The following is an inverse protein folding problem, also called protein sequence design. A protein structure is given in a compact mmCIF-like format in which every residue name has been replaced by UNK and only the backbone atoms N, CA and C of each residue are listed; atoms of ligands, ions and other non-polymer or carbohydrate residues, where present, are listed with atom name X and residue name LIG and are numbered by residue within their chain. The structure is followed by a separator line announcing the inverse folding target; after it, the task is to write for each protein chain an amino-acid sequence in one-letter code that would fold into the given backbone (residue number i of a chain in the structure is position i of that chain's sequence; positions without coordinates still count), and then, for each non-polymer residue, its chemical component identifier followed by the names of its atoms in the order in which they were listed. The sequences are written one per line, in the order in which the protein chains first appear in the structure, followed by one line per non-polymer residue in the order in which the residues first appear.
data_IF_413055109629
#
_entry.id   IF_413055109629
#
_cell.length_a   1.000
_cell.length_b   1.000
_cell.length_c   1.000
_cell.angle_alpha   90.00
_cell.angle_beta   90.00
_cell.angle_gamma   90.00
#
_symmetry.space_group_name_H-M   'P 1'
#
loop_
_entity.id
_entity.type
_entity.pdbx_description
1 polymer ?
#
# COMPACT_ATOMS: atom_id res chain seq x y z
N UNK A 1 7.63 -14.60 -16.79
CA UNK A 1 6.41 -13.81 -17.03
C UNK A 1 7.49 -12.36 -17.12
N UNK A 2 7.68 -11.31 -17.62
CA UNK A 2 8.27 -10.22 -17.59
C UNK A 2 6.82 -9.31 -17.39
N UNK A 3 6.55 -8.80 -16.43
CA UNK A 3 5.93 -8.41 -16.06
C UNK A 3 6.27 -6.64 -16.29
N UNK A 4 6.12 -5.64 -17.33
CA UNK A 4 6.54 -4.86 -18.53
C UNK A 4 5.83 -3.53 -17.70
N UNK A 5 5.24 -3.53 -16.81
CA UNK A 5 5.09 -2.56 -15.89
C UNK A 5 5.81 -1.98 -14.72
N UNK A 6 6.79 -3.09 -13.97
CA UNK A 6 7.73 -2.76 -12.83
C UNK A 6 8.51 -1.71 -13.27
N UNK A 7 9.09 -1.00 -14.09
CA UNK A 7 10.26 -0.62 -14.42
C UNK A 7 10.15 1.26 -13.68
N UNK A 8 8.92 1.46 -13.84
CA UNK A 8 8.66 3.09 -13.42
C UNK A 8 8.33 3.39 -12.02
N UNK A 9 7.93 2.05 -11.07
CA UNK A 9 7.84 2.02 -9.69
C UNK A 9 9.12 2.11 -9.27
N UNK A 10 9.80 1.42 -9.78
CA UNK A 10 10.92 0.99 -9.52
C UNK A 10 12.10 2.64 -9.08
N UNK A 11 12.09 2.61 -10.48
CA UNK A 11 12.78 4.20 -10.52
C UNK A 11 12.10 4.72 -9.43
N UNK A 12 10.91 5.39 -9.00
CA UNK A 12 10.42 6.48 -8.43
C UNK A 12 11.16 5.76 -7.23
N UNK A 13 10.95 4.67 -6.53
CA UNK A 13 11.47 3.95 -5.02
C UNK A 13 13.04 4.59 -5.40
N UNK A 14 13.62 4.15 -6.05
CA UNK A 14 15.19 4.56 -5.79
C UNK A 14 15.30 6.00 -5.93
N UNK A 15 14.80 6.94 -6.86
CA UNK A 15 14.43 8.20 -6.61
C UNK A 15 14.30 8.65 -5.05
N UNK A 16 13.60 8.01 -4.19
CA UNK A 16 12.57 8.29 -3.13
C UNK A 16 14.18 7.63 -2.28
N UNK A 17 15.11 6.70 -2.27
CA UNK A 17 16.06 6.16 -1.17
C UNK A 17 16.72 7.48 -1.48
N UNK A 18 17.26 7.71 -2.57
CA UNK A 18 18.44 8.75 -2.24
C UNK A 18 18.04 9.80 -2.65
N UNK A 19 16.88 11.01 -2.57
CA UNK A 19 16.53 12.08 -1.87
C UNK A 19 16.41 11.63 -0.33
N UNK A 20 16.25 10.91 0.01
CA UNK A 20 15.70 10.70 1.78
C UNK A 20 17.34 9.94 2.10
N UNK A 21 18.10 9.89 1.56
CA UNK A 21 19.38 9.31 2.36
C UNK A 21 19.71 9.76 3.89
N UNK A 22 20.21 11.01 3.93
CA UNK A 22 20.08 11.63 5.27
C UNK A 22 19.38 11.28 6.02
N UNK A 23 17.71 10.84 5.66
CA UNK A 23 16.86 10.11 6.94
C UNK A 23 17.20 8.84 7.17
N UNK A 24 17.65 7.60 5.90
CA UNK A 24 17.77 6.60 6.02
C UNK A 24 19.16 6.24 5.87
N UNK A 25 19.94 6.62 6.39
CA UNK A 25 21.21 6.11 6.88
C UNK A 25 21.39 6.21 8.09
N UNK A 26 22.42 4.99 8.87
CA UNK A 26 22.09 4.64 10.13
C UNK A 26 20.81 3.91 10.82
N UNK A 27 19.71 4.07 9.71
CA UNK A 27 18.31 3.70 10.51
C UNK A 27 18.06 2.30 10.04
N UNK A 28 18.02 1.81 10.80
CA UNK A 28 17.25 0.08 10.54
C UNK A 28 16.28 0.14 10.15
N UNK A 29 16.35 -0.72 8.55
CA UNK A 29 15.13 -0.57 7.99
C UNK A 29 15.15 -1.86 7.36
N UNK A 30 13.70 -2.44 6.96
CA UNK A 30 12.84 -3.92 6.67
C UNK A 30 12.63 -3.36 5.29
N UNK A 31 12.95 -4.00 4.40
CA UNK A 31 12.86 -4.30 2.82
C UNK A 31 11.71 -5.22 2.95
N UNK A 32 10.37 -5.90 2.64
CA UNK A 32 9.53 -6.63 2.44
C UNK A 32 8.32 -6.57 1.57
N UNK A 33 8.08 -7.46 0.63
CA UNK A 33 8.97 -8.31 0.22
C UNK A 33 10.13 -7.72 -0.43
N UNK A 34 11.32 -8.45 -0.19
CA UNK A 34 12.99 -8.21 -0.89
C UNK A 34 12.50 -8.30 -2.12
N UNK A 35 12.28 -9.12 -2.75
CA UNK A 35 12.26 -9.59 -4.08
C UNK A 35 13.48 -9.99 -4.92
N UNK A 36 14.48 -9.58 -5.85
CA UNK A 36 15.76 -9.76 -6.36
C UNK A 36 16.49 -8.88 -5.50
N UNK A 37 16.27 -7.88 -4.60
CA UNK A 37 17.00 -7.04 -3.46
C UNK A 37 17.49 -5.80 -3.91
N UNK A 38 16.96 -5.32 -5.06
CA UNK A 38 17.86 -4.09 -6.14
C UNK A 38 17.40 -2.75 -5.26
N UNK A 39 16.12 -2.75 -3.68
CA UNK A 39 15.90 -1.78 -3.36
C UNK A 39 16.74 -2.16 -1.81
N UNK A 40 17.01 -3.35 -1.63
CA UNK A 40 17.79 -3.82 -0.05
C UNK A 40 19.23 -3.06 -1.01
N UNK A 41 20.27 -3.48 -2.01
CA UNK A 41 21.16 -3.16 -2.07
C UNK A 41 21.45 -1.40 -2.01
N UNK A 42 20.27 -0.46 -2.63
CA UNK A 42 20.43 0.63 -2.73
C UNK A 42 20.26 1.31 -1.47
N UNK A 43 19.74 0.59 -0.42
CA UNK A 43 19.72 1.27 1.13
C UNK A 43 20.57 0.82 1.46
N UNK A 44 21.66 -0.21 1.33
CA UNK A 44 22.84 -0.97 1.64
C UNK A 44 24.16 0.49 1.44
N UNK A 45 23.89 0.63 0.27
CA UNK A 45 25.17 1.96 -0.22
C UNK A 45 24.81 3.04 -0.10
N UNK A 46 23.59 3.38 0.67
CA UNK A 46 23.59 4.76 1.34
C UNK A 46 23.46 4.66 2.61
N UNK A 47 23.63 3.46 3.12
CA UNK A 47 24.80 3.35 4.87
C UNK A 47 23.20 3.11 5.65
N UNK A 48 22.43 2.63 5.40
CA UNK A 48 21.25 1.86 6.44
C UNK A 48 21.52 -0.04 7.04
N UNK A 49 21.05 0.02 7.76
CA UNK A 49 21.36 -1.39 8.80
C UNK A 49 20.17 -1.84 7.84
N UNK A 50 20.33 -2.47 6.86
CA UNK A 50 19.17 -3.13 5.75
C UNK A 50 18.85 -4.66 6.20
N UNK A 51 17.51 -5.11 6.39
CA UNK A 51 16.94 -6.50 6.35
C UNK A 51 15.97 -6.77 5.78
N UNK A 52 16.39 -7.63 5.13
CA UNK A 52 15.23 -8.23 3.89
C UNK A 52 14.89 -9.75 4.08
N UNK A 53 13.55 -9.55 3.82
CA UNK A 53 12.63 -10.45 4.16
C UNK A 53 11.92 -11.11 2.62
N UNK A 54 11.50 -12.17 2.46
CA UNK A 54 10.70 -12.36 1.29
C UNK A 54 10.19 -13.72 1.06
N UNK A 55 9.05 -14.04 0.70
CA UNK A 55 8.55 -15.39 0.77
C UNK A 55 9.35 -16.08 -0.06
N UNK A 56 10.28 -15.53 -1.24
CA UNK A 56 11.04 -16.69 -1.98
C UNK A 56 12.57 -16.47 -1.90
N UNK A 57 13.10 -16.36 -0.98
CA UNK A 57 14.67 -15.75 -0.37
C UNK A 57 15.58 -16.43 -1.45
N UNK A 58 14.97 -17.16 -2.10
CA UNK A 58 16.16 -17.91 -3.23
C UNK A 58 16.36 -17.22 -4.38
N UNK A 59 15.20 -16.27 -4.75
CA UNK A 59 15.49 -15.28 -6.11
C UNK A 59 16.05 -14.08 -5.51
N UNK A 60 16.63 -13.94 -4.20
CA UNK A 60 17.16 -12.54 -4.18
C UNK A 60 19.10 -12.58 -4.40
N UNK A 61 18.90 -12.00 -4.74
CA UNK A 61 20.99 -11.52 -5.79
C UNK A 61 21.60 -10.36 -5.51
N UNK A 62 21.36 -9.93 -4.07
CA UNK A 62 22.54 -8.87 -3.58
C UNK A 62 23.26 -9.95 -2.83
N UNK A 63 24.39 -9.64 -3.06
CA UNK A 63 25.51 -10.59 -2.59
C UNK A 63 26.17 -10.23 -1.12
N UNK A 64 25.44 -9.16 -0.87
CA UNK A 64 26.08 -8.07 0.44
C UNK A 64 25.43 -8.48 1.32
N UNK A 65 24.02 -8.81 1.36
CA UNK A 65 23.06 -9.41 2.34
C UNK A 65 22.19 -10.11 2.26
N UNK A 66 21.83 -10.71 3.52
CA UNK A 66 21.15 -11.98 3.41
C UNK A 66 19.62 -11.43 3.32
N UNK A 67 18.91 -12.33 2.62
CA UNK A 67 17.48 -12.72 2.33
C UNK A 67 17.45 -13.61 3.74
N UNK A 68 15.90 -13.15 4.57
CA UNK A 68 15.57 -14.61 5.24
C UNK A 68 14.18 -14.80 4.77
N UNK A 69 13.80 -15.52 5.15
CA UNK A 69 11.89 -15.98 4.79
C UNK A 69 10.90 -15.89 5.62
N UNK A 70 9.95 -15.01 4.87
CA UNK A 70 9.04 -14.36 5.42
C UNK A 70 8.12 -14.41 4.85
N UNK A 71 6.27 -14.98 5.43
CA UNK A 71 5.16 -14.01 4.56
C UNK A 71 4.47 -13.48 5.34
N UNK A 72 4.08 -12.24 4.91
CA UNK A 72 2.72 -11.57 4.87
C UNK A 72 2.13 -11.73 5.63
N UNK A 73 1.29 -12.97 5.12
CA UNK A 73 0.18 -13.52 5.87
C UNK A 73 0.23 -13.84 7.64
N UNK A 74 1.43 -14.22 7.99
CA UNK A 74 1.90 -14.84 9.04
C UNK A 74 2.93 -13.46 10.24
N UNK A 75 3.49 -14.23 10.85
CA UNK A 75 4.39 -13.40 11.82
C UNK A 75 5.23 -12.60 11.32
N UNK A 76 5.88 -11.39 11.58
CA UNK A 76 6.89 -11.36 10.68
C UNK A 76 8.03 -11.69 11.79
N UNK A 77 9.27 -12.41 10.88
CA UNK A 77 10.11 -12.73 12.35
C UNK A 77 11.28 -11.90 12.76
N UNK A 78 10.83 -10.62 12.85
CA UNK A 78 11.63 -9.55 13.90
C UNK A 78 10.36 -9.29 14.75
N UNK A 79 11.40 -8.44 15.90
CA UNK A 79 10.93 -8.06 17.12
C UNK A 79 10.18 -6.49 16.61
N UNK A 80 9.39 -6.50 17.95
CA UNK A 80 8.45 -5.42 18.07
C UNK A 80 9.17 -4.10 18.02
N UNK A 81 8.59 -2.72 17.41
CA UNK A 81 9.30 -1.79 17.88
C UNK A 81 10.73 -1.56 17.31
N UNK A 82 11.56 -2.21 16.43
CA UNK A 82 12.73 -2.67 16.47
C UNK A 82 13.01 -1.83 14.86
N UNK A 83 12.63 -1.19 13.91
CA UNK A 83 12.42 -1.07 12.65
C UNK A 83 12.16 0.61 12.48
N UNK A 84 13.14 1.45 12.15
CA UNK A 84 12.82 2.89 12.16
C UNK A 84 12.21 2.96 10.34
N UNK A 85 12.53 2.22 9.52
CA UNK A 85 11.48 2.41 8.59
C UNK A 85 10.99 1.07 7.70
N UNK A 86 10.14 0.60 7.81
CA UNK A 86 9.79 -0.30 6.83
C UNK A 86 8.98 -0.15 5.17
N UNK A 87 9.73 -0.61 4.57
CA UNK A 87 9.50 -0.42 3.15
C UNK A 87 8.13 -1.92 2.05
N UNK A 88 7.30 -1.68 1.60
CA UNK A 88 6.73 -2.70 1.65
C UNK A 88 6.21 -2.47 -0.10
N UNK A 89 7.43 -2.70 -0.61
CA UNK A 89 6.69 -2.42 -2.59
C UNK A 89 6.43 -3.49 -3.19
N UNK A 90 5.04 -3.42 -3.76
CA UNK A 90 4.32 -4.26 -4.57
C UNK A 90 3.79 -5.37 -3.93
N UNK A 91 3.78 -5.34 -2.82
CA UNK A 91 4.01 -6.74 -1.67
C UNK A 91 2.16 -6.69 -1.42
N UNK A 92 1.48 -5.87 -0.85
CA UNK A 92 0.20 -6.03 -0.11
C UNK A 92 -0.50 -6.75 -0.99
N UNK A 93 -0.67 -6.09 -2.50
CA UNK A 93 -1.80 -6.47 -3.27
C UNK A 93 -1.84 -8.09 -3.41
N UNK A 94 -0.62 -9.01 -3.13
CA UNK A 94 -0.45 -10.55 -3.10
C UNK A 94 -1.30 -11.03 -1.63
N UNK A 95 -1.76 -10.31 -0.55
CA UNK A 95 -1.97 -10.54 0.78
C UNK A 95 -3.18 -10.73 0.51
N UNK A 96 -4.10 -11.89 1.39
CA UNK A 96 -5.05 -12.06 1.65
C UNK A 96 -5.88 -11.27 2.89
N UNK A 97 -5.35 -11.19 3.67
CA UNK A 97 -5.60 -10.56 5.03
C UNK A 97 -4.69 -9.46 5.65
N UNK A 98 -5.08 -8.28 4.32
CA UNK A 98 -4.17 -6.91 4.31
C UNK A 98 -4.39 -6.38 5.64
N UNK A 99 -5.37 -6.71 6.79
CA UNK A 99 -5.67 -6.23 7.78
C UNK A 99 -4.18 -6.42 8.81
N UNK A 100 -4.56 -7.93 8.70
CA UNK A 100 -3.11 -8.61 9.16
C UNK A 100 -1.58 -8.13 9.22
N UNK A 101 -1.30 -8.20 8.02
CA UNK A 101 -0.24 -7.26 7.36
C UNK A 101 -0.03 -6.05 7.90
N UNK A 102 -0.55 -5.43 7.66
CA UNK A 102 -0.58 -3.79 8.23
C UNK A 102 -0.59 -3.88 9.72
N UNK A 103 -0.99 -4.44 10.77
CA UNK A 103 -1.03 -5.03 11.77
C UNK A 103 1.26 -5.38 11.86
N UNK A 104 0.93 -6.10 11.38
CA UNK A 104 2.24 -6.78 11.75
C UNK A 104 3.37 -5.34 10.88
N UNK A 105 3.45 -5.16 9.97
CA UNK A 105 4.27 -4.30 9.75
C UNK A 105 3.87 -3.10 10.78
N UNK A 106 3.29 -2.45 11.07
CA UNK A 106 2.74 -1.39 11.95
C UNK A 106 3.84 -2.34 13.66
N UNK A 107 3.75 -3.39 14.02
CA UNK A 107 3.86 -3.85 15.00
C UNK A 107 5.82 -3.89 14.84
N UNK A 108 6.43 -4.28 14.21
CA UNK A 108 8.03 -3.95 13.71
C UNK A 108 8.01 -2.69 13.83
N UNK A 109 7.84 -1.83 13.59
CA UNK A 109 7.91 -0.42 14.05
C UNK A 109 7.97 0.45 14.87
N UNK A 110 8.78 0.97 15.42
CA UNK A 110 8.91 1.91 16.14
C UNK A 110 8.05 2.78 16.43
N UNK A 111 7.78 3.63 17.72
CA UNK A 111 6.96 4.77 17.71
C UNK A 111 7.62 5.80 17.31
N UNK A 112 7.01 6.00 15.98
CA UNK A 112 6.90 7.35 14.99
C UNK A 112 7.84 6.65 13.70
N UNK A 113 8.30 5.61 14.10
CA UNK A 113 8.55 4.93 12.43
C UNK A 113 7.66 5.12 11.48
N UNK A 114 8.36 5.08 10.22
CA UNK A 114 7.89 5.04 8.75
C UNK A 114 7.35 3.39 7.98
N UNK A 115 6.13 3.73 7.57
CA UNK A 115 5.70 2.57 6.63
C UNK A 115 5.67 3.15 5.23
N UNK A 116 6.80 2.19 4.70
CA UNK A 116 6.67 3.12 3.06
C UNK A 116 5.83 1.77 1.86
N UNK A 117 4.72 2.13 1.59
CA UNK A 117 4.18 1.06 0.82
C UNK A 117 3.79 1.98 -0.81
N UNK A 118 3.92 1.25 -1.65
CA UNK A 118 3.92 0.90 -2.93
C UNK A 118 2.89 -0.17 -3.33
N UNK A 119 2.15 0.02 -4.30
CA UNK A 119 1.50 -0.61 -4.89
C UNK A 119 0.21 -0.47 -6.02
N UNK A 120 -0.01 -1.11 -6.99
CA UNK A 120 -0.90 -0.58 -7.95
C UNK A 120 -1.77 -0.26 -7.74
N UNK A 121 -2.23 1.17 -8.42
CA UNK A 121 -3.43 1.85 -8.32
C UNK A 121 -4.96 1.51 -8.93
N UNK A 122 -5.77 0.78 -8.22
CA UNK A 122 -6.99 0.54 -8.83
C UNK A 122 -7.79 1.76 -9.52
N UNK A 123 -7.65 2.73 -8.81
CA UNK A 123 -8.53 4.23 -8.31
C UNK A 123 -7.84 4.73 -9.24
N UNK A 124 -7.36 4.43 -10.21
CA UNK A 124 -7.23 5.69 -11.65
C UNK A 124 -7.96 5.31 -12.81
N UNK A 125 -7.82 6.30 -13.47
CA UNK A 125 -9.04 6.54 -14.67
C UNK A 125 -9.37 5.21 -15.34
N UNK A 126 -7.94 4.79 -15.88
CA UNK A 126 -7.74 3.66 -16.15
C UNK A 126 -8.20 2.37 -16.03
N UNK A 127 -7.89 1.63 -14.70
CA UNK A 127 -8.26 0.98 -14.70
C UNK A 127 -9.82 1.02 -13.69
N UNK A 128 -10.37 1.91 -13.45
CA UNK A 128 -11.75 1.70 -13.24
C UNK A 128 -12.75 1.79 -14.82
N UNK A 129 -12.50 2.28 -15.79
CA UNK A 129 -12.89 2.03 -16.69
C UNK A 129 -12.76 0.39 -17.38
N UNK A 130 -11.43 0.06 -16.91
CA UNK A 130 -11.10 -1.58 -17.61
C UNK A 130 -12.42 -1.93 -16.10
N UNK A 131 -12.26 -2.38 -15.21
CA UNK A 131 -13.04 -3.04 -14.15
C UNK A 131 -14.62 -3.21 -14.59
N UNK A 132 -14.84 -1.42 -15.13
CA UNK A 132 -16.44 -1.75 -15.79
C UNK A 132 -16.63 -2.33 -17.24
N UNK A 133 -15.95 -2.46 -18.18
CA UNK A 133 -15.78 -2.95 -19.40
C UNK A 133 -15.16 -4.49 -19.21
N UNK A 134 -14.55 -4.87 -18.73
CA UNK A 134 -14.14 -6.55 -18.33
C UNK A 134 -13.80 -6.64 -17.00
N UNK A 135 -13.98 -6.45 -15.74
CA UNK A 135 -14.31 -6.80 -14.32
C UNK A 135 -12.12 -6.84 -14.28
N UNK A 136 -11.65 -6.62 -15.13
CA UNK A 136 -9.80 -6.70 -14.91
C UNK A 136 -9.33 -5.30 -14.74
N UNK A 137 -8.24 -5.18 -13.88
CA UNK A 137 -7.23 -4.06 -13.98
C UNK A 137 -7.10 -3.47 -14.72
N UNK A 138 -6.55 -4.34 -15.94
CA UNK A 138 -6.29 -3.79 -16.93
C UNK A 138 -7.05 -4.58 -18.64
N UNK A 139 -7.57 -3.77 -19.09
CA UNK A 139 -8.05 -4.24 -20.25
C UNK A 139 -7.84 -5.21 -21.02
N UNK A 140 -6.50 -5.52 -21.10
CA UNK A 140 -5.70 -6.70 -21.41
C UNK A 140 -5.27 -8.13 -21.13
N UNK A 141 -5.55 -7.80 -19.59
CA UNK A 141 -5.64 -9.42 -18.78
C UNK A 141 -7.21 -9.41 -18.79
N UNK A 142 -7.28 -10.82 -18.50
CA UNK A 142 -7.95 -11.89 -18.16
C UNK A 142 -8.56 -11.45 -16.56
N UNK A 143 -9.48 -11.65 -16.37
CA UNK A 143 -10.45 -11.09 -14.61
C UNK A 143 -9.35 -12.37 -13.94
N UNK A 144 -9.52 -12.39 -12.73
CA UNK A 144 -9.06 -13.41 -11.76
C UNK A 144 -9.16 -14.48 -12.30
N UNK A 145 -8.28 -15.41 -12.39
CA UNK A 145 -8.38 -16.93 -12.60
C UNK A 145 -7.49 -17.68 -12.40
N UNK A 146 -7.50 -19.10 -12.04
CA UNK A 146 -6.82 -20.33 -12.02
C UNK A 146 -5.25 -20.53 -12.26
N UNK A 147 -5.11 -19.41 -13.52
CA UNK A 147 -3.99 -20.18 -14.45
C UNK A 147 -3.04 -18.32 -14.29
N UNK A 148 -3.10 -17.29 -14.10
CA UNK A 148 -3.55 -16.30 -14.24
C UNK A 148 -2.52 -15.73 -13.18
N UNK A 149 -3.73 -16.18 -12.34
CA UNK A 149 -3.56 -14.95 -10.89
C UNK A 149 -3.12 -15.84 -9.70
N UNK A 150 -2.63 -17.07 -9.80
CA UNK A 150 -2.09 -18.12 -8.66
C UNK A 150 -0.65 -18.13 -9.05
N UNK A 151 -0.11 -18.40 -8.06
CA UNK A 151 1.63 -19.17 -8.11
C UNK A 151 1.64 -19.93 -7.33
N UNK A 152 2.10 -21.22 -7.34
CA UNK A 152 2.87 -22.30 -7.31
C UNK A 152 4.23 -22.77 -7.02
N UNK A 153 4.57 -22.94 -6.12
CA UNK A 153 5.89 -23.71 -6.44
C UNK A 153 6.29 -24.99 -6.18
N UNK A 154 7.12 -24.95 -7.08
CA UNK A 154 7.26 -26.47 -7.85
C UNK A 154 7.56 -28.13 -6.97
N UNK A 155 8.15 -27.13 -5.48
CA UNK A 155 8.49 -28.70 -4.80
C UNK A 155 7.18 -28.49 -3.46
N UNK A 156 6.13 -27.86 -3.34
CA UNK A 156 5.11 -28.17 -2.62
C UNK A 156 3.86 -28.05 -2.69
N UNK A 157 3.15 -29.31 -2.33
CA UNK A 157 2.03 -29.94 -2.24
C UNK A 157 1.01 -29.38 -0.98
N UNK A 158 1.25 -28.36 -0.14
CA UNK A 158 0.99 -27.88 0.88
C UNK A 158 -0.43 -26.95 0.17
N UNK A 159 -1.12 -26.76 0.37
CA UNK A 159 -2.40 -26.43 0.16
C UNK A 159 -2.47 -25.28 0.57
N UNK A 160 -2.28 -24.77 1.92
CA UNK A 160 -1.60 -23.35 2.31
C UNK A 160 -1.00 -22.53 1.97
N UNK A 161 -0.21 -22.90 0.76
CA UNK A 161 1.21 -22.25 -0.12
C UNK A 161 0.57 -21.66 -1.45
N UNK A 162 -0.73 -21.43 -1.48
CA UNK A 162 -1.14 -20.48 -2.82
C UNK A 162 -0.57 -18.62 -2.46
N UNK A 163 0.07 -18.89 -3.57
CA UNK A 163 0.87 -17.31 -3.82
C UNK A 163 -0.41 -16.63 -4.85
N UNK A 164 -1.18 -15.73 -3.92
CA UNK A 164 -1.60 -14.89 -5.33
C UNK A 164 -0.97 -13.35 -6.08
N UNK A 165 -1.28 -13.19 -7.17
CA UNK A 165 -0.79 -12.48 -8.25
C UNK A 165 -1.80 -11.37 -7.46
N UNK A 166 -1.73 -10.33 -8.89
CA UNK A 166 -2.27 -9.21 -7.99
C UNK A 166 -4.16 -9.09 -8.18
N UNK A 167 -4.30 -9.99 -6.80
CA UNK A 167 -6.21 -10.74 -6.45
C UNK A 167 -6.36 -9.82 -5.09
N UNK A 168 -5.81 -9.15 -4.87
CA UNK A 168 -6.04 -8.36 -3.87
C UNK A 168 -5.98 -6.26 -3.61
N UNK A 169 -6.10 -6.29 -5.28
CA UNK A 169 -5.73 -4.77 -5.36
C UNK A 169 -6.67 -3.98 -3.81
N UNK A 170 -5.65 -3.04 -3.81
CA UNK A 170 -6.24 -1.59 -2.45
C UNK A 170 -6.14 -0.64 -3.21
N UNK A 171 -7.47 0.42 -2.77
CA UNK A 171 -7.83 1.89 -3.40
C UNK A 171 -7.27 2.48 -2.23
N UNK A 172 -6.78 3.37 -2.81
CA UNK A 172 -6.05 4.50 -1.38
C UNK A 172 -6.86 4.73 0.09
N UNK A 173 -8.04 4.69 -0.46
CA UNK A 173 -9.04 5.07 0.43
C UNK A 173 -8.90 4.07 1.51
N UNK A 174 -9.25 2.83 1.08
CA UNK A 174 -9.03 1.63 1.51
C UNK A 174 -7.90 1.61 2.46
N UNK A 175 -6.62 1.50 1.26
CA UNK A 175 -5.22 1.58 2.22
C UNK A 175 -5.11 2.20 3.41
N UNK A 176 -5.46 3.85 3.74
CA UNK A 176 -5.21 4.67 4.51
C UNK A 176 -6.21 4.20 5.42
N UNK A 177 -7.91 3.30 5.14
CA UNK A 177 -8.29 3.44 6.59
C UNK A 177 -7.45 1.93 6.91
N UNK A 178 -7.17 1.08 6.45
CA UNK A 178 -6.94 -0.20 7.31
C UNK A 178 -5.17 -0.10 7.33
N UNK A 179 -4.73 1.06 7.32
CA UNK A 179 -3.24 1.74 7.93
C UNK A 179 -3.50 2.15 9.48
N UNK A 180 -4.96 3.23 9.63
CA UNK A 180 -5.22 4.08 10.31
C UNK A 180 -5.59 2.78 11.79
N UNK A 181 -6.15 2.07 11.07
CA UNK A 181 -6.41 0.47 12.12
C UNK A 181 -5.68 -0.09 13.01
N UNK A 182 -4.18 0.20 12.26
CA UNK A 182 -3.10 -0.30 12.80
C UNK A 182 -2.18 0.49 13.44
N UNK A 183 -2.55 1.82 13.97
CA UNK A 183 -2.31 3.08 14.47
C UNK A 183 -1.36 3.96 13.59
N UNK A 184 -1.46 3.93 11.92
CA UNK A 184 -0.15 4.36 11.82
C UNK A 184 -1.35 5.52 10.97
N UNK A 185 -0.58 7.12 10.82
CA UNK A 185 -1.67 7.82 9.91
C UNK A 185 -0.59 8.11 8.15
N UNK A 186 -1.23 8.72 7.48
CA UNK A 186 -0.32 8.89 6.26
C UNK A 186 0.28 10.47 6.66
N UNK A 187 1.64 10.06 6.38
CA UNK A 187 2.49 11.40 6.30
C UNK A 187 2.54 12.21 4.86
N UNK A 188 2.90 11.11 4.04
CA UNK A 188 3.51 12.12 2.86
C UNK A 188 2.67 10.89 1.91
N UNK A 189 1.97 11.42 0.47
CA UNK A 189 2.11 10.80 -0.84
C UNK A 189 2.86 11.16 -2.06
N UNK A 190 3.55 10.60 -2.27
CA UNK A 190 4.65 10.67 -3.64
C UNK A 190 3.47 10.27 -4.82
N UNK A 191 3.80 10.96 -6.09
CA UNK A 191 3.08 10.43 -7.32
C UNK A 191 4.24 10.24 -8.13
N UNK A 192 4.35 9.06 -8.92
CA UNK A 192 4.51 8.50 -9.90
C UNK A 192 4.26 9.19 -11.38
N UNK A 193 4.54 8.58 -12.02
CA UNK A 193 4.60 8.87 -13.60
C UNK A 193 3.29 8.90 -13.82
N UNK A 194 1.85 9.79 -14.71
CA UNK A 194 0.70 10.01 -14.82
C UNK A 194 0.81 8.74 -16.12
N UNK A 195 -0.35 8.23 -15.61
CA UNK A 195 -0.54 7.52 -17.05
C UNK A 195 -1.76 7.98 -18.14
N UNK A 196 -1.04 8.32 -19.25
CA UNK A 196 -1.41 9.19 -20.35
C UNK A 196 -2.68 8.71 -20.72
N UNK A 197 -3.32 7.47 -20.60
CA UNK A 197 -4.80 6.80 -20.91
C UNK A 197 -5.81 7.60 -19.63
N UNK A 198 -5.03 7.81 -18.43
CA UNK A 198 -5.77 8.52 -17.50
C UNK A 198 -6.15 9.51 -17.35
N UNK A 199 -5.05 10.04 -18.31
CA UNK A 199 -4.55 11.79 -18.11
C UNK A 199 -5.47 12.38 -19.35
N UNK A 200 -5.81 11.66 -20.68
CA UNK A 200 -6.82 11.69 -21.38
C UNK A 200 -8.24 11.75 -21.23
N UNK A 201 -8.57 10.74 -20.03
CA UNK A 201 -10.03 11.01 -19.56
C UNK A 201 -10.26 11.72 -18.47
N UNK A 202 -9.36 12.11 -17.85
CA UNK A 202 -9.72 13.34 -16.92
C UNK A 202 -10.40 14.44 -16.89
N UNK A 203 -10.58 15.20 -18.14
CA UNK A 203 -11.52 16.06 -18.40
C UNK A 203 -12.67 15.78 -18.60
N UNK A 204 -12.85 14.13 -19.14
CA UNK A 204 -14.21 14.05 -19.67
C UNK A 204 -15.13 13.40 -18.09
N UNK A 205 -14.04 12.56 -17.62
CA UNK A 205 -14.74 12.01 -16.45
C UNK A 205 -14.66 12.95 -15.25
N UNK A 206 -14.02 13.92 -14.62
CA UNK A 206 -13.53 14.67 -13.55
C UNK A 206 -14.96 15.61 -13.10
N UNK A 207 -15.33 15.96 -13.81
CA UNK A 207 -16.99 17.13 -13.60
C UNK A 207 -18.24 15.76 -12.60
N UNK A 208 -18.09 14.59 -13.58
CA UNK A 208 -18.63 13.76 -12.97
C UNK A 208 -18.60 13.03 -11.50
N UNK A 209 -17.08 12.67 -11.88
CA UNK A 209 -16.48 12.47 -10.23
C UNK A 209 -16.69 13.56 -8.98
N UNK A 210 -16.07 14.64 -9.24
CA UNK A 210 -16.30 15.80 -7.94
C UNK A 210 -18.34 15.60 -8.02
N UNK A 211 -18.68 15.37 -8.83
CA UNK A 211 -20.74 15.77 -8.68
C UNK A 211 -21.11 14.38 -7.38
N UNK A 212 -20.68 13.43 -8.13
CA UNK A 212 -21.33 12.41 -7.43
C UNK A 212 -20.99 12.54 -5.97
N UNK A 213 -19.55 12.33 -5.86
CA UNK A 213 -18.50 12.61 -5.00
C UNK A 213 -18.79 12.96 -3.98
N UNK A 214 -19.38 14.76 -4.54
CA UNK A 214 -19.80 15.99 -3.67
C UNK A 214 -21.66 15.39 -2.88
N UNK A 215 -22.48 14.77 -4.00
CA UNK A 215 -23.54 14.28 -3.69
C UNK A 215 -23.47 13.30 -2.34
N UNK A 216 -22.23 12.32 -2.61
CA UNK A 216 -21.96 11.32 -1.27
C UNK A 216 -21.65 12.14 -0.26
N UNK A 217 -20.75 12.84 -0.26
CA UNK A 217 -20.49 13.79 0.95
C UNK A 217 -21.53 14.29 1.57
N UNK A 218 -22.33 14.70 1.15
CA UNK A 218 -23.32 15.64 1.77
C UNK A 218 -24.57 14.66 1.89
N UNK A 219 -24.88 13.76 1.31
CA UNK A 219 -25.34 12.39 2.33
C UNK A 219 -25.13 11.55 3.29
N UNK A 220 -23.33 11.67 2.98
CA UNK A 220 -22.81 11.16 4.53
C UNK A 220 -23.18 12.08 5.47
N UNK A 221 -22.79 13.24 5.51
CA UNK A 221 -22.85 14.47 6.55
C UNK A 221 -24.29 14.21 7.62
N UNK A 222 -26.01 13.65 6.45
CA UNK A 222 -27.31 13.43 7.02
C UNK A 222 -26.94 12.00 7.94
N UNK A 223 -26.14 11.32 7.78
CA UNK A 223 -26.20 9.74 8.65
C UNK A 223 -25.14 10.27 10.22
N UNK A 224 -25.79 9.15 10.58
CA UNK A 224 -25.14 8.99 11.88
C UNK A 224 -24.93 9.90 12.73
N UNK A 225 -26.54 11.12 13.80
CA UNK A 225 -26.77 11.80 13.99
C UNK A 225 -26.29 11.82 15.24
N UNK A 226 -25.76 10.85 15.64
CA UNK A 226 -25.09 10.57 17.15
C UNK A 226 -23.68 11.20 17.30
N UNK A 227 -23.02 11.28 16.50
CA UNK A 227 -21.57 11.98 15.91
C UNK A 227 -21.59 13.19 15.11
N UNK A 228 -20.99 13.89 16.21
CA UNK A 228 -20.70 15.08 16.08
C UNK A 228 -20.29 15.99 14.86
N UNK A 229 -20.94 16.84 14.36
CA UNK A 229 -21.23 17.70 13.00
C UNK A 229 -19.42 17.69 13.19
N UNK A 230 -18.59 18.49 13.14
CA UNK A 230 -17.72 18.83 13.58
C UNK A 230 -16.52 17.60 12.63
N UNK A 231 -16.23 16.20 13.69
CA UNK A 231 -15.92 14.93 13.48
C UNK A 231 -16.43 14.61 12.36
N UNK A 232 -17.18 14.94 11.91
CA UNK A 232 -18.24 13.98 10.32
C UNK A 232 -17.83 14.98 9.35
N UNK A 233 -17.76 15.93 9.50
CA UNK A 233 -16.98 17.21 8.46
C UNK A 233 -15.59 17.02 8.50
N UNK A 234 -14.73 16.52 9.16
CA UNK A 234 -13.47 16.34 9.06
C UNK A 234 -13.27 15.02 8.63
N UNK A 235 -13.31 13.96 9.16
CA UNK A 235 -13.23 12.65 8.11
C UNK A 235 -13.90 12.52 6.96
N UNK A 236 -14.97 13.05 6.58
CA UNK A 236 -15.61 12.61 5.17
C UNK A 236 -15.30 13.68 4.26
N UNK A 237 -14.64 14.97 4.78
CA UNK A 237 -13.80 15.61 3.34
C UNK A 237 -12.45 15.54 3.55
N UNK A 238 -12.15 14.68 4.05
CA UNK A 238 -10.98 14.17 4.21
C UNK A 238 -10.92 12.88 2.54
N UNK A 239 -12.06 12.17 3.14
CA UNK A 239 -12.33 10.70 2.05
C UNK A 239 -12.24 11.77 0.90
N UNK A 240 -13.54 12.98 1.18
CA UNK A 240 -14.20 13.65 0.02
C UNK A 240 -12.41 13.81 -1.31
N UNK A 241 -11.82 14.30 -0.60
CA UNK A 241 -10.66 15.27 -0.88
C UNK A 241 -9.44 14.47 -1.36
N UNK A 242 -9.66 13.07 -0.69
CA UNK A 242 -8.66 12.16 -1.14
C UNK A 242 -9.36 11.42 -2.75
N UNK A 243 -10.54 11.24 -2.38
CA UNK A 243 -11.28 10.70 -3.97
C UNK A 243 -11.41 11.52 -4.74
N UNK A 244 -11.36 12.41 -4.93
CA UNK A 244 -11.27 13.50 -5.95
C UNK A 244 -10.00 14.31 -6.75
N UNK A 245 -9.26 13.65 -5.64
CA UNK A 245 -7.44 14.36 -5.98
C UNK A 245 -7.04 13.70 -7.73
N UNK A 246 -7.03 14.98 -8.68
CA UNK A 246 -6.76 14.35 -9.86
C UNK A 246 -5.51 13.55 -10.02
N UNK A 247 -4.58 13.89 -9.25
CA UNK A 247 -3.26 13.19 -9.27
C UNK A 247 -3.27 11.96 -9.40
N UNK A 248 -3.87 11.32 -7.65
CA UNK A 248 -4.46 9.68 -7.95
C UNK A 248 -5.33 9.36 -8.68
N UNK A 249 -5.89 9.99 -9.52
CA UNK A 249 -6.53 9.85 -10.44
C UNK A 249 -6.39 9.22 -12.06
N UNK A 250 -4.87 9.96 -12.36
CA UNK A 250 -3.87 9.39 -13.20
C UNK A 250 -2.78 8.53 -13.15
N UNK A 251 -2.48 8.72 -11.69
CA UNK A 251 -1.20 7.74 -11.29
C UNK A 251 -1.26 6.33 -11.14
N UNK A 252 -0.34 5.57 -11.92
CA UNK A 252 -0.15 4.24 -12.02
C UNK A 252 -0.12 3.02 -10.66
N UNK A 253 0.28 3.61 -9.81
CA UNK A 253 0.67 3.32 -8.69
C UNK A 253 0.31 4.32 -7.22
N UNK A 254 -0.24 3.73 -6.26
CA UNK A 254 -0.54 4.19 -5.10
C UNK A 254 1.91 4.17 -4.18
N UNK A 255 1.82 5.39 -3.78
CA UNK A 255 3.20 5.18 -3.30
C UNK A 255 3.04 6.50 -1.91
N UNK A 256 3.14 5.74 -0.72
CA UNK A 256 2.40 6.37 0.92
C UNK A 256 3.41 6.20 1.33
N UNK A 257 3.48 6.97 2.33
CA UNK A 257 4.63 6.76 3.86
C UNK A 257 3.73 7.24 4.78
N UNK A 258 3.32 6.18 5.81
CA UNK A 258 2.82 6.07 6.73
C UNK A 258 3.40 6.65 7.99
N UNK A 259 3.01 6.99 9.09
CA UNK A 259 3.89 7.80 10.37
C UNK A 259 3.54 6.45 11.47
N UNK A 260 3.66 5.56 12.46
CA UNK A 260 3.26 4.91 13.58
C UNK A 260 3.12 6.47 14.38
N UNK A 261 1.43 6.58 14.56
CA UNK A 261 1.55 7.47 15.30
C UNK A 261 0.68 7.14 16.90
N UNK A 262 0.18 5.59 16.96
CA UNK A 262 -0.70 5.30 18.04
C UNK A 262 -0.54 3.28 18.11
N UNK A 263 -0.94 2.69 18.76
CA UNK A 263 -0.83 1.34 19.07
C UNK A 263 -2.45 1.10 18.51
N UNK A 264 -2.52 -0.33 17.62
CA UNK A 264 -4.11 -0.57 17.47
C UNK A 264 -5.17 -0.81 18.26
N UNK A 265 -4.80 -0.55 19.74
CA UNK A 265 -5.54 -0.90 21.20
C UNK A 265 -6.12 1.11 20.85
N UNK A 266 -5.06 1.54 21.42
CA UNK A 266 -5.74 3.08 21.37
C UNK A 266 -6.28 3.86 19.80
N UNK A 267 -6.01 3.09 18.88
CA UNK A 267 -7.08 3.32 17.54
C UNK A 267 -8.17 2.71 18.16
N UNK A 268 -8.40 1.55 18.23
CA UNK A 268 -9.43 0.85 18.51
C UNK A 268 -10.16 1.48 20.00
N UNK A 269 -9.82 1.98 20.64
CA UNK A 269 -10.17 2.71 22.13
C UNK A 269 -10.88 4.17 20.90
N UNK A 270 -10.41 5.02 20.33
CA UNK A 270 -10.90 6.21 20.05
C UNK A 270 -11.41 5.57 18.78
N UNK A 271 -11.91 4.73 18.39
CA UNK A 271 -12.81 4.73 17.27
C UNK A 271 -14.24 4.35 18.45
N UNK A 272 -13.80 3.44 19.48
CA UNK A 272 -15.32 2.85 20.36
C UNK A 272 -15.94 4.62 20.48
N UNK A 273 -15.39 5.44 21.37
CA UNK A 273 -15.24 6.65 22.06
C UNK A 273 -15.86 7.91 20.68
N UNK A 274 -15.61 7.56 19.30
CA UNK A 274 -15.91 7.99 18.19
C UNK A 274 -17.49 7.61 18.24
N UNK A 275 -17.27 6.44 18.01
CA UNK A 275 -18.95 5.62 17.52
C UNK A 275 -19.59 5.93 18.97
N UNK A 276 -19.21 5.87 19.72
CA UNK A 276 -20.28 5.62 21.28
C UNK A 276 -20.30 4.35 21.62
N UNK A 277 -19.66 3.93 21.34
CA UNK A 277 -19.56 2.41 21.81
C UNK A 277 -18.77 2.48 23.25
N UNK A 278 -19.43 2.49 24.29
CA UNK A 278 -18.64 2.90 25.43
C UNK A 278 -18.50 1.27 26.18
#
# INVERSE_FOLDING_TARGET
MRFTGSHDIASTVSAFIKNNESRLRNQSVLDIPAGRGETAALLNEIGANVYALDLFPENFQCSDLKCQYADLNDRIPMESDSMDYVLCQEGIEHISDQPAALRELARVLRPGGSLIITTPNPSNLRSRLSHLLNEAEHYKLMPTNEIDTIWLSKEETDESKIYYGHSFLISFTKLRFLARLSGLTVDKTYYDRANNFSALLLPLLYPLILLTSFLSYRRALRKRPEIDEKTKKSIYWDVFKTAVDPRKLIVSHIFVEFKKTSTPEDTVYDLRKLNKLG
#
